data_IF_501172431478
#
_entry.id   IF_501172431478
#
_cell.length_a   1.000
_cell.length_b   1.000
_cell.length_c   1.000
_cell.angle_alpha   90.00
_cell.angle_beta   90.00
_cell.angle_gamma   90.00
#
_symmetry.space_group_name_H-M   'P 1'
#
loop_
_entity.id
_entity.type
_entity.pdbx_description
1 polymer ?
#
# COMPACT_ATOMS: atom_id res chain seq x y z
N UNK A 1 -28.36 -0.96 18.02
CA UNK A 1 -26.73 -1.20 17.97
C UNK A 1 -26.11 -1.46 19.07
N UNK A 2 -25.18 -3.07 19.31
CA UNK A 2 -24.63 -3.26 20.53
C UNK A 2 -23.56 -3.12 19.79
N UNK A 3 -22.63 -1.72 20.85
CA UNK A 3 -21.11 -2.10 20.14
C UNK A 3 -20.57 -3.00 21.19
N UNK A 4 -20.04 -3.79 20.40
CA UNK A 4 -19.09 -5.36 21.00
C UNK A 4 -17.90 -4.17 20.84
N UNK A 5 -17.65 -3.54 21.86
CA UNK A 5 -15.64 -3.26 22.37
C UNK A 5 -14.90 -3.98 21.82
N UNK A 6 -14.86 -4.40 20.62
CA UNK A 6 -13.37 -5.44 19.96
C UNK A 6 -12.22 -4.73 21.25
N UNK A 7 -11.66 -5.94 22.19
CA UNK A 7 -10.79 -5.49 23.41
C UNK A 7 -9.21 -4.94 22.20
N UNK A 8 -9.33 -3.84 21.53
CA UNK A 8 -7.97 -3.12 21.08
C UNK A 8 -6.62 -3.76 21.75
N UNK A 9 -6.52 -4.24 23.00
CA UNK A 9 -5.58 -4.74 23.76
C UNK A 9 -5.28 -6.39 24.15
N UNK A 10 -6.14 -6.92 23.49
CA UNK A 10 -6.43 -8.17 23.77
C UNK A 10 -4.43 -9.17 23.02
N UNK A 11 -3.54 -9.53 23.74
CA UNK A 11 -2.68 -10.69 22.82
C UNK A 11 -3.37 -11.57 22.93
N UNK A 12 -2.87 -12.52 21.76
CA UNK A 12 -3.47 -13.31 21.55
C UNK A 12 -2.37 -14.71 21.30
N UNK A 13 -2.21 -15.97 21.84
CA UNK A 13 -1.13 -16.90 21.87
C UNK A 13 -1.85 -17.34 20.07
N UNK A 14 -0.68 -17.31 19.03
CA UNK A 14 -0.19 -17.51 17.80
C UNK A 14 -1.31 -18.81 17.51
N UNK A 15 -0.23 -20.21 18.11
CA UNK A 15 -1.09 -21.42 17.75
C UNK A 15 -2.44 -21.77 17.60
N UNK A 16 -2.80 -20.95 19.11
CA UNK A 16 -4.57 -21.68 19.34
C UNK A 16 -5.50 -20.40 18.32
N UNK A 17 -5.00 -19.21 18.15
CA UNK A 17 -5.54 -18.59 16.83
C UNK A 17 -5.35 -19.35 15.75
N UNK A 18 -4.54 -19.73 15.24
CA UNK A 18 -4.42 -20.40 13.71
C UNK A 18 -5.47 -21.69 13.53
N UNK A 19 -5.31 -22.16 14.81
CA UNK A 19 -6.01 -23.90 14.65
C UNK A 19 -7.59 -23.12 14.81
N UNK A 20 -7.85 -21.87 15.49
CA UNK A 20 -9.19 -21.71 15.56
C UNK A 20 -9.76 -21.03 14.36
N UNK A 21 -9.19 -20.84 13.36
CA UNK A 21 -9.47 -19.71 11.90
C UNK A 21 -9.86 -21.03 11.00
N UNK A 22 -10.97 -21.02 10.36
CA UNK A 22 -11.44 -21.82 9.41
C UNK A 22 -10.81 -21.53 8.09
N UNK A 23 -9.92 -22.58 7.51
CA UNK A 23 -9.48 -21.99 6.11
C UNK A 23 -10.73 -22.13 5.23
N UNK A 24 -10.75 -21.10 4.16
CA UNK A 24 -11.56 -20.55 3.12
C UNK A 24 -11.13 -22.11 1.91
N UNK A 25 -12.85 -22.37 1.61
CA UNK A 25 -12.39 -23.69 0.97
C UNK A 25 -12.41 -23.65 -0.43
N UNK A 26 -12.66 -21.97 -0.76
CA UNK A 26 -12.96 -21.89 -2.38
C UNK A 26 -10.91 -20.96 -2.85
N UNK A 27 -10.45 -20.33 -2.30
CA UNK A 27 -8.74 -20.26 -2.17
C UNK A 27 -8.51 -20.90 -3.19
N UNK A 28 -8.21 -20.34 -4.21
CA UNK A 28 -7.15 -20.69 -5.59
C UNK A 28 -5.66 -20.81 -4.73
N UNK A 29 -5.26 -21.49 -5.03
CA UNK A 29 -3.39 -21.31 -4.91
C UNK A 29 -2.68 -20.12 -5.79
N UNK A 30 -1.53 -19.88 -4.70
CA UNK A 30 -0.93 -18.51 -5.04
C UNK A 30 -0.82 -19.02 -6.91
N UNK A 31 -0.41 -20.02 -7.16
CA UNK A 31 0.22 -20.17 -8.77
C UNK A 31 -0.92 -19.48 -9.09
N UNK A 32 -2.22 -19.62 -9.38
CA UNK A 32 -3.54 -19.28 -10.22
C UNK A 32 -3.67 -18.23 -9.81
N UNK A 33 -3.42 -17.50 -8.69
CA UNK A 33 -3.57 -16.07 -8.86
C UNK A 33 -2.27 -15.29 -9.33
N UNK A 34 -1.27 -15.62 -9.58
CA UNK A 34 0.40 -15.27 -10.05
C UNK A 34 -0.08 -15.27 -11.75
N UNK A 35 -0.90 -16.32 -11.94
CA UNK A 35 -1.48 -16.64 -13.56
C UNK A 35 -2.86 -15.55 -14.07
N UNK A 36 -3.24 -15.40 -13.48
CA UNK A 36 -4.41 -14.66 -13.28
C UNK A 36 -4.13 -12.86 -13.60
N UNK A 37 -2.96 -12.49 -12.10
CA UNK A 37 -2.26 -11.43 -12.32
C UNK A 37 -1.50 -10.99 -13.54
N UNK A 38 -0.21 -12.07 -14.42
CA UNK A 38 0.90 -11.66 -15.58
C UNK A 38 -0.71 -12.02 -16.88
N UNK A 39 -1.95 -12.51 -16.47
CA UNK A 39 -2.77 -12.44 -17.86
C UNK A 39 -3.16 -11.29 -17.67
N UNK A 40 -3.57 -10.50 -16.75
CA UNK A 40 -4.08 -9.17 -16.98
C UNK A 40 -3.60 -8.25 -17.12
N UNK A 41 -1.70 -8.21 -16.63
CA UNK A 41 -1.40 -7.61 -16.86
C UNK A 41 -0.72 -7.56 -18.70
N UNK A 42 -0.79 -8.83 -19.14
CA UNK A 42 -0.13 -8.52 -20.38
C UNK A 42 -1.49 -8.04 -21.47
N UNK A 43 -2.18 -8.42 -21.00
CA UNK A 43 -4.00 -7.68 -21.91
C UNK A 43 -4.11 -6.47 -21.50
N UNK A 44 -3.66 -5.77 -20.38
CA UNK A 44 -3.88 -4.19 -19.89
C UNK A 44 -2.96 -3.44 -20.14
N UNK A 45 -3.16 -2.94 -21.66
CA UNK A 45 -1.98 -2.03 -21.70
C UNK A 45 -2.25 -0.52 -20.86
N UNK A 46 -3.62 -0.19 -21.30
CA UNK A 46 -4.14 1.16 -20.82
C UNK A 46 -3.87 1.45 -19.11
N UNK A 47 -3.35 0.90 -18.34
CA UNK A 47 -3.42 0.64 -16.93
C UNK A 47 -2.01 1.02 -16.77
N UNK A 48 -1.73 2.24 -16.07
CA UNK A 48 -0.32 2.24 -15.00
C UNK A 48 -0.23 1.99 -13.40
N UNK A 49 0.09 1.06 -13.26
CA UNK A 49 0.53 1.23 -11.50
C UNK A 49 1.76 1.60 -11.43
N UNK A 50 1.18 2.87 -10.18
CA UNK A 50 2.36 3.32 -9.52
C UNK A 50 2.37 3.20 -7.77
N UNK A 51 3.06 2.74 -7.78
CA UNK A 51 3.51 2.59 -5.91
C UNK A 51 4.22 3.54 -5.67
N UNK A 52 3.77 4.09 -5.05
CA UNK A 52 4.20 4.94 -4.02
C UNK A 52 4.92 4.31 -2.46
N UNK A 53 6.20 4.80 -2.44
CA UNK A 53 7.15 3.81 -1.02
C UNK A 53 7.44 4.97 -0.39
N UNK A 54 6.91 5.19 1.01
CA UNK A 54 7.47 5.89 1.71
C UNK A 54 8.70 5.58 2.67
N UNK A 55 9.16 4.47 1.97
CA UNK A 55 10.73 4.08 3.22
C UNK A 55 11.85 3.45 1.98
N UNK A 56 12.66 3.61 1.68
CA UNK A 56 13.79 3.34 0.65
C UNK A 56 14.02 1.38 1.06
N UNK A 57 13.52 1.11 2.19
CA UNK A 57 13.77 -0.53 2.86
C UNK A 57 12.53 -1.03 1.87
N UNK A 58 11.61 -0.63 2.17
CA UNK A 58 10.68 -1.16 1.34
C UNK A 58 10.69 -2.05 -0.63
N UNK A 59 11.15 -0.85 -1.07
CA UNK A 59 11.87 -0.84 -2.64
C UNK A 59 12.86 -2.62 -2.45
N UNK A 60 13.72 -2.42 -1.61
CA UNK A 60 14.47 -3.80 -1.47
C UNK A 60 13.90 -5.36 -1.61
N UNK A 61 12.49 -5.28 -1.76
CA UNK A 61 12.33 -6.52 -1.47
C UNK A 61 10.93 -6.63 -2.81
N UNK A 62 11.22 -5.64 -3.87
CA UNK A 62 11.44 -6.26 -4.82
C UNK A 62 12.30 -6.47 -6.13
N UNK A 63 11.74 -7.09 -7.53
CA UNK A 63 12.85 -7.78 -8.04
C UNK A 63 12.51 -6.92 -10.06
N UNK A 64 13.29 -6.96 -10.82
CA UNK A 64 12.98 -6.66 -12.13
C UNK A 64 11.64 -5.42 -12.49
N UNK A 65 11.89 -4.52 -11.23
CA UNK A 65 10.81 -3.29 -11.54
C UNK A 65 11.44 -1.94 -11.74
N UNK A 66 11.02 -1.15 -11.98
CA UNK A 66 11.48 0.46 -12.05
C UNK A 66 11.07 1.04 -10.67
N UNK A 67 12.33 1.62 -10.23
CA UNK A 67 12.12 2.21 -9.10
C UNK A 67 13.10 3.79 -8.86
N UNK A 68 11.66 4.85 -8.87
CA UNK A 68 12.33 6.01 -9.15
C UNK A 68 12.96 7.12 -8.07
N UNK A 69 13.45 7.50 -8.01
CA UNK A 69 14.25 8.25 -6.59
C UNK A 69 14.05 9.58 -6.87
N UNK A 70 13.55 10.28 -7.84
CA UNK A 70 13.10 11.14 -8.21
C UNK A 70 11.71 11.18 -8.91
N UNK A 71 10.69 12.55 -9.29
CA UNK A 71 9.52 12.56 -8.97
C UNK A 71 9.10 13.72 -9.99
N UNK A 72 10.17 14.41 -10.69
CA UNK A 72 9.88 14.94 -11.43
C UNK A 72 8.86 14.96 -12.64
N UNK A 73 7.81 16.22 -13.00
CA UNK A 73 6.99 15.57 -13.88
C UNK A 73 7.68 15.18 -15.22
N UNK A 74 9.17 15.49 -15.93
CA UNK A 74 9.88 15.00 -16.90
C UNK A 74 9.96 13.58 -16.35
N UNK A 75 10.84 12.97 -15.34
CA UNK A 75 10.46 11.91 -14.90
C UNK A 75 9.69 10.92 -14.77
N UNK A 76 8.97 11.47 -14.51
CA UNK A 76 7.42 10.26 -14.70
C UNK A 76 7.16 10.10 -15.90
N UNK A 77 7.14 11.31 -16.47
CA UNK A 77 6.40 11.32 -18.30
C UNK A 77 7.36 10.19 -19.00
N UNK A 78 8.87 10.25 -18.84
CA UNK A 78 9.84 9.25 -19.27
C UNK A 78 9.47 8.02 -19.17
N UNK A 79 9.33 7.53 -17.81
CA UNK A 79 8.97 6.18 -17.31
C UNK A 79 7.87 6.12 -18.03
N UNK A 80 6.99 6.33 -17.75
CA UNK A 80 5.40 6.23 -18.33
C UNK A 80 5.50 6.08 -20.24
N UNK A 81 6.36 6.74 -20.71
CA UNK A 81 6.23 6.69 -21.49
C UNK A 81 7.31 6.13 -22.66
N UNK A 82 8.55 6.11 -21.47
CA UNK A 82 9.90 4.88 -22.13
C UNK A 82 9.44 3.35 -22.43
N UNK A 83 8.86 3.07 -20.95
CA UNK A 83 8.82 1.92 -20.29
C UNK A 83 7.15 1.24 -20.83
N UNK A 84 7.23 -0.08 -20.93
CA UNK A 84 6.08 -0.98 -20.84
C UNK A 84 5.79 -1.89 -19.83
N UNK A 85 6.86 -1.12 -18.99
CA UNK A 85 6.36 -1.67 -17.51
C UNK A 85 4.73 -1.30 -17.16
N UNK A 86 3.91 -2.37 -16.76
CA UNK A 86 2.64 -2.12 -16.52
C UNK A 86 2.60 -1.62 -15.00
N UNK A 87 3.61 -1.27 -14.70
CA UNK A 87 4.04 -0.94 -13.01
C UNK A 87 5.38 -0.20 -12.60
N UNK A 88 5.67 0.20 -11.86
CA UNK A 88 6.98 1.36 -10.95
C UNK A 88 6.43 1.94 -9.66
N UNK A 89 7.81 1.71 -9.24
CA UNK A 89 7.82 2.34 -7.90
C UNK A 89 8.17 3.58 -8.23
N UNK A 90 7.80 4.26 -7.07
CA UNK A 90 8.43 5.70 -6.87
C UNK A 90 8.73 5.97 -5.38
N UNK A 91 9.66 6.30 -5.06
CA UNK A 91 10.05 6.51 -3.91
C UNK A 91 10.25 8.02 -3.05
N UNK A 92 9.25 7.92 -1.86
CA UNK A 92 9.01 8.84 -1.74
C UNK A 92 10.06 9.37 -0.10
N UNK A 93 9.76 8.58 0.28
CA UNK A 93 11.12 8.59 1.46
C UNK A 93 10.19 9.92 2.49
N UNK A 94 8.84 9.68 2.75
CA UNK A 94 7.96 10.51 3.14
C UNK A 94 8.09 10.00 4.59
N UNK A 95 8.32 8.88 5.04
CA UNK A 95 8.27 8.37 6.45
C UNK A 95 9.28 9.41 7.38
N UNK A 96 10.20 9.81 6.76
CA UNK A 96 10.84 11.29 7.71
C UNK A 96 10.32 12.30 7.84
N UNK A 97 9.74 12.40 6.90
CA UNK A 97 9.34 14.05 6.71
C UNK A 97 8.45 14.30 7.55
N UNK A 98 7.96 15.71 7.92
CA UNK A 98 6.97 16.10 8.63
C UNK A 98 5.41 15.83 7.79
N UNK A 99 4.49 15.77 8.73
CA UNK A 99 3.24 15.71 7.65
C UNK A 99 2.85 16.44 7.12
N UNK A 100 2.74 17.94 7.26
CA UNK A 100 2.79 18.77 6.28
C UNK A 100 3.94 18.09 4.40
N UNK A 101 4.88 17.98 4.96
CA UNK A 101 5.70 17.32 3.85
C UNK A 101 5.16 16.16 3.25
N UNK A 102 5.00 15.40 3.98
CA UNK A 102 4.31 14.58 3.28
C UNK A 102 3.25 14.05 2.24
N UNK A 103 2.13 15.23 3.24
CA UNK A 103 0.99 15.89 2.50
C UNK A 103 1.06 16.41 0.94
N UNK A 104 1.99 17.26 1.23
CA UNK A 104 2.25 18.19 -0.09
C UNK A 104 3.25 17.08 -0.91
N UNK A 105 4.15 16.04 -0.71
CA UNK A 105 5.06 15.45 -1.79
C UNK A 105 3.90 14.27 -2.48
N UNK A 106 2.83 13.92 -1.37
CA UNK A 106 1.64 12.96 -2.15
C UNK A 106 0.83 13.77 -3.40
N UNK A 107 0.55 15.04 -2.46
CA UNK A 107 -0.38 15.79 -3.58
C UNK A 107 0.27 16.52 -4.97
N UNK A 108 1.39 16.62 -4.58
CA UNK A 108 2.35 16.57 -6.16
C UNK A 108 2.89 15.93 -7.02
N UNK A 109 3.14 14.54 -6.55
CA UNK A 109 3.45 13.28 -7.32
C UNK A 109 1.76 13.00 -7.78
N UNK A 110 0.60 12.84 -7.13
CA UNK A 110 -0.60 12.66 -7.25
C UNK A 110 -0.97 13.39 -8.45
N UNK A 111 -0.66 14.75 -8.75
CA UNK A 111 -1.37 15.77 -9.42
C UNK A 111 -0.83 15.57 -11.30
N UNK A 112 0.70 15.44 -10.89
CA UNK A 112 1.85 14.81 -11.97
C UNK A 112 1.35 14.04 -13.00
N UNK A 113 0.96 12.56 -11.63
CA UNK A 113 0.64 11.57 -12.75
C UNK A 113 -0.73 11.22 -12.86
N UNK A 114 -1.50 12.15 -12.85
CA UNK A 114 -3.04 12.36 -13.15
C UNK A 114 -2.83 13.25 -14.32
N UNK A 115 -2.08 14.02 -14.35
CA UNK A 115 -2.04 15.19 -15.84
C UNK A 115 -1.31 14.82 -16.62
N UNK A 116 -0.30 13.76 -16.11
CA UNK A 116 0.42 12.78 -17.47
C UNK A 116 -0.68 11.41 -18.00
N UNK A 117 -0.90 11.20 -17.52
CA UNK A 117 -2.26 9.44 -17.26
C UNK A 117 -3.14 10.49 -18.35
N UNK A 118 -3.88 12.02 -18.39
CA UNK A 118 -5.11 11.81 -18.98
C UNK A 118 -4.56 12.97 -20.07
N UNK A 119 -3.88 13.25 -20.27
CA UNK A 119 -2.69 13.60 -21.48
C UNK A 119 -2.73 12.92 -22.34
N UNK A 120 -2.30 11.41 -21.98
CA UNK A 120 -2.03 10.02 -22.97
C UNK A 120 -3.10 8.97 -22.96
N UNK A 121 -4.28 9.63 -22.60
CA UNK A 121 -5.25 8.93 -22.15
C UNK A 121 -5.30 7.46 -21.40
N UNK A 122 -3.98 7.13 -20.51
CA UNK A 122 -3.66 6.29 -19.98
C UNK A 122 -4.79 6.22 -18.55
N UNK A 123 -5.28 5.24 -18.12
CA UNK A 123 -5.57 4.72 -16.66
C UNK A 123 -4.60 4.92 -15.44
N UNK A 124 -4.93 5.38 -14.31
CA UNK A 124 -4.07 5.61 -13.21
C UNK A 124 -5.07 4.95 -12.31
N UNK A 125 -3.64 3.69 -11.66
CA UNK A 125 -4.11 3.23 -10.35
C UNK A 125 -2.41 3.17 -9.55
N UNK A 126 -3.30 4.08 -8.34
CA UNK A 126 -2.04 4.07 -7.13
C UNK A 126 -2.14 3.19 -6.16
N UNK A 127 -0.76 3.10 -5.67
CA UNK A 127 -0.71 2.02 -4.42
C UNK A 127 -0.16 2.87 -3.13
N UNK A 128 -0.14 3.27 -2.20
CA UNK A 128 0.58 3.86 -1.38
C UNK A 128 1.12 2.59 -0.26
N UNK A 129 2.47 2.19 -0.47
CA UNK A 129 2.92 1.56 0.42
C UNK A 129 3.25 1.90 1.61
N UNK A 130 3.33 1.25 2.51
CA UNK A 130 3.78 2.00 3.82
C UNK A 130 4.18 1.09 4.66
N UNK A 131 4.65 1.28 6.14
CA UNK A 131 4.85 -0.01 6.71
C UNK A 131 4.11 -1.09 7.51
N UNK A 132 4.53 -1.91 7.59
CA UNK A 132 3.65 -3.59 7.62
C UNK A 132 3.86 -3.04 9.46
N UNK A 133 4.05 -2.07 10.25
CA UNK A 133 3.84 -2.02 11.56
C UNK A 133 2.98 -0.73 11.41
N UNK A 134 2.18 0.10 10.28
CA UNK A 134 1.42 0.80 10.44
C UNK A 134 2.51 2.60 10.91
N UNK A 135 3.15 2.59 11.26
CA UNK A 135 4.50 4.15 10.83
C UNK A 135 4.15 4.54 9.90
N UNK A 136 4.59 5.92 10.17
CA UNK A 136 4.83 6.80 8.89
C UNK A 136 3.18 7.73 9.03
N UNK A 137 2.45 8.09 7.91
CA UNK A 137 1.88 9.32 7.73
C UNK A 137 0.54 9.03 7.80
N UNK A 138 0.43 7.54 8.00
CA UNK A 138 -1.22 6.94 7.63
C UNK A 138 -2.57 7.75 8.60
N UNK A 139 -3.48 8.07 8.36
CA UNK A 139 -4.34 7.97 6.94
C UNK A 139 -3.73 9.23 5.86
N UNK A 140 -3.08 10.04 6.39
CA UNK A 140 -2.83 11.64 5.40
C UNK A 140 -2.51 11.26 4.56
N UNK A 141 -1.61 10.25 3.93
CA UNK A 141 -0.76 10.21 2.98
C UNK A 141 -2.00 9.97 1.72
N UNK A 142 -2.77 9.00 2.33
CA UNK A 142 -3.73 8.01 1.49
C UNK A 142 -4.89 9.51 1.06
N UNK A 143 -5.46 9.97 2.05
CA UNK A 143 -6.17 11.16 2.16
C UNK A 143 -5.56 12.37 0.63
N UNK A 144 -4.52 12.65 1.12
CA UNK A 144 -3.77 13.59 0.39
C UNK A 144 -3.70 13.09 -1.40
N UNK A 145 -3.56 11.65 -1.64
CA UNK A 145 -3.77 11.18 -2.89
C UNK A 145 -5.26 11.11 -3.61
N UNK A 146 -6.42 10.91 -2.59
CA UNK A 146 -7.40 10.47 -2.82
C UNK A 146 -7.81 12.08 -2.64
N UNK A 147 -7.57 13.03 -2.42
CA UNK A 147 -8.08 14.66 -2.55
C UNK A 147 -7.73 14.52 -4.15
N UNK A 148 -6.67 14.81 -4.60
CA UNK A 148 -6.37 15.09 -5.89
C UNK A 148 -7.07 14.19 -6.83
N UNK A 149 -7.08 12.64 -6.98
CA UNK A 149 -7.68 11.49 -7.10
C UNK A 149 -9.42 12.82 -7.64
N UNK A 150 -10.20 12.78 -6.40
CA UNK A 150 -11.29 13.41 -6.81
C UNK A 150 -11.62 14.66 -7.19
N UNK A 151 -10.45 15.61 -6.79
CA UNK A 151 -10.59 16.88 -7.74
C UNK A 151 -10.17 16.67 -9.30
N UNK A 152 -9.46 15.98 -9.93
CA UNK A 152 -8.96 16.16 -11.08
C UNK A 152 -9.52 14.77 -11.45
N UNK A 153 -10.27 13.63 -11.28
CA UNK A 153 -10.63 12.76 -11.71
C UNK A 153 -12.01 12.28 -12.02
N UNK A 154 -13.02 11.87 -13.14
CA UNK A 154 -14.09 11.62 -13.41
C UNK A 154 -14.98 11.00 -12.41
N UNK A 155 -13.76 9.64 -11.93
CA UNK A 155 -14.12 8.62 -10.81
C UNK A 155 -14.01 9.14 -9.92
N UNK A 156 -15.03 9.06 -8.48
CA UNK A 156 -14.70 9.46 -7.05
C UNK A 156 -14.09 8.39 -6.80
N UNK A 157 -12.82 8.32 -5.39
CA UNK A 157 -12.26 7.65 -4.77
C UNK A 157 -13.44 7.16 -3.44
N UNK A 158 -14.17 6.05 -3.87
CA UNK A 158 -15.16 5.98 -2.62
C UNK A 158 -14.63 5.21 -1.48
N UNK A 159 -13.33 4.58 -1.20
CA UNK A 159 -13.01 4.07 -0.42
C UNK A 159 -11.31 3.52 -0.81
N UNK A 160 -10.62 3.03 0.34
CA UNK A 160 -9.14 2.53 -0.06
C UNK A 160 -9.64 1.27 0.98
N UNK A 161 -8.36 -0.08 0.42
CA UNK A 161 -8.21 -1.18 1.05
C UNK A 161 -7.23 -0.79 1.59
N UNK A 162 -7.05 -1.40 2.67
CA UNK A 162 -5.86 -1.31 3.62
C UNK A 162 -5.57 -2.75 4.24
N UNK A 163 -4.10 -3.28 3.54
CA UNK A 163 -3.53 -4.70 3.74
C UNK A 163 -1.98 -4.89 4.25
N UNK A 164 -2.05 -4.56 5.75
CA UNK A 164 -0.74 -4.63 6.17
C UNK A 164 -0.64 -6.08 6.59
N UNK A 165 -1.12 -6.97 6.05
CA UNK A 165 -0.39 -8.47 6.28
C UNK A 165 0.89 -8.44 5.42
N UNK A 166 1.59 -8.97 6.41
CA UNK A 166 3.20 -9.61 5.56
C UNK A 166 3.29 -11.00 6.53
N UNK A 167 3.29 -11.91 5.77
CA UNK A 167 3.56 -13.31 6.54
C UNK A 167 5.10 -13.70 6.95
N UNK A 168 5.65 -12.84 6.15
CA UNK A 168 7.51 -13.28 6.40
C UNK A 168 8.10 -12.01 7.29
N UNK A 169 7.31 -11.07 7.29
CA UNK A 169 7.61 -10.33 8.60
C UNK A 169 6.76 -10.39 9.68
N UNK A 170 5.83 -11.77 10.02
CA UNK A 170 5.11 -12.07 11.29
C UNK A 170 4.15 -11.51 11.88
N UNK A 171 3.37 -10.30 10.60
CA UNK A 171 2.50 -9.36 10.90
C UNK A 171 1.09 -9.95 10.46
N UNK A 172 -0.03 -9.85 11.12
CA UNK A 172 -1.57 -10.37 10.70
C UNK A 172 -2.36 -9.39 11.21
N UNK A 173 -3.34 -9.64 10.65
CA UNK A 173 -4.81 -8.89 10.90
C UNK A 173 -5.49 -9.61 10.77
N UNK A 174 -6.53 -9.81 11.88
CA UNK A 174 -7.27 -10.59 12.41
C UNK A 174 -8.69 -9.85 13.21
N UNK A 175 -9.82 -9.88 12.30
CA UNK A 175 -11.22 -9.25 13.13
C UNK A 175 -10.76 -7.82 13.41
N UNK A 176 -10.38 -7.07 12.05
CA UNK A 176 -10.23 -5.86 11.61
C UNK A 176 -8.80 -4.95 13.13
N UNK A 177 -8.02 -5.85 13.66
CA UNK A 177 -6.75 -5.87 14.90
C UNK A 177 -5.70 -6.02 13.73
N UNK A 178 -4.28 -5.34 13.84
CA UNK A 178 -3.21 -5.32 13.35
C UNK A 178 -2.43 -6.25 14.78
N UNK A 179 -1.41 -7.21 14.16
CA UNK A 179 -0.99 -7.90 15.27
C UNK A 179 0.63 -8.10 14.77
N UNK A 180 1.67 -8.12 15.69
CA UNK A 180 2.77 -8.39 15.59
C UNK A 180 3.05 -9.66 16.42
N UNK A 181 3.70 -10.58 15.69
CA UNK A 181 4.20 -11.78 16.05
C UNK A 181 5.75 -11.57 17.15
N UNK A 182 5.82 -12.32 18.58
CA UNK A 182 6.37 -12.16 19.45
C UNK A 182 6.79 -13.66 20.19
N UNK A 183 7.65 -13.95 19.12
CA UNK A 183 7.73 -15.61 19.49
C UNK A 183 6.20 -16.41 19.42
N UNK A 184 5.29 -16.65 20.25
CA UNK A 184 4.18 -17.58 20.46
C UNK A 184 3.17 -16.59 20.77
N UNK A 185 3.35 -15.13 20.75
CA UNK A 185 2.17 -14.12 20.98
C UNK A 185 1.71 -13.49 19.69
N UNK A 186 0.75 -12.73 20.22
CA UNK A 186 0.03 -11.94 18.60
C UNK A 186 0.07 -10.60 19.79
N UNK A 187 0.69 -9.78 19.53
CA UNK A 187 0.81 -8.54 20.06
C UNK A 187 0.23 -7.37 19.08
N UNK A 188 -1.04 -6.95 19.46
CA UNK A 188 -1.83 -5.58 18.51
C UNK A 188 -0.76 -4.45 18.46
N UNK A 189 -0.31 -4.06 16.77
CA UNK A 189 0.94 -3.07 16.74
C UNK A 189 0.59 -2.04 17.65
N UNK A 190 -0.56 -1.63 18.05
CA UNK A 190 -0.55 -0.29 19.04
C UNK A 190 0.17 -0.21 20.37
N UNK A 191 0.18 -1.54 20.76
CA UNK A 191 0.88 -2.10 22.00
C UNK A 191 2.57 -2.04 21.84
N UNK A 192 2.59 -2.43 20.59
CA UNK A 192 4.54 -3.10 20.20
C UNK A 192 4.99 -1.21 20.93
N UNK A 193 6.40 -1.56 20.70
CA UNK A 193 7.55 -0.02 20.56
C UNK A 193 7.25 0.44 19.30
N UNK A 194 6.80 -0.17 18.04
CA UNK A 194 6.74 0.76 17.00
C UNK A 194 5.43 1.83 17.25
N UNK A 195 4.45 1.24 17.69
CA UNK A 195 3.84 2.58 18.31
C UNK A 195 4.33 3.64 18.79
N UNK A 196 5.13 3.84 19.44
CA UNK A 196 5.98 5.21 20.01
C UNK A 196 6.88 5.79 19.47
N UNK A 197 6.77 5.09 18.02
CA UNK A 197 8.20 5.78 16.81
C UNK A 197 7.50 7.31 16.60
N UNK A 198 8.65 7.99 16.42
CA UNK A 198 8.08 9.71 16.47
C UNK A 198 8.36 10.30 15.07
#
# INVERSE_FOLDING_TARGET
MTTESADETTILNKTSTFQSITSRTDEKDDDTYRKIIKSRLATDTNTIVVVLDDDPTGTQTVYDIPVLTSWSEQVLENEIVTHKSAAFYVLTNSRSMTATEAEEVNKVIATRLVNITQKRGLSLSLISRSDSTLRGHYPLEIDALASVLGEKMTTPVDGHIVMPFFLEGGRYTLNDIHYVAEGDDLVPAAMTPFAKDK
#
